data_IF_890754950588
#
_entry.id   IF_890754950588
#
_cell.length_a   1.000
_cell.length_b   1.000
_cell.length_c   1.000
_cell.angle_alpha   90.00
_cell.angle_beta   90.00
_cell.angle_gamma   90.00
#
_symmetry.space_group_name_H-M   'P 1'
#
loop_
_entity.id
_entity.type
_entity.pdbx_description
1 polymer ?
#
# COMPACT_ATOMS: atom_id res chain seq x y z
N UNK A 1 -5.99 18.96 1.86
CA UNK A 1 -4.91 17.91 2.22
C UNK A 1 -3.68 18.82 2.67
N UNK A 2 -2.22 18.27 3.13
CA UNK A 2 -0.89 19.33 3.50
C UNK A 2 -0.20 19.31 2.35
N UNK A 3 -0.68 18.12 0.89
CA UNK A 3 0.43 18.47 0.11
C UNK A 3 0.74 16.64 -0.24
N UNK A 4 0.87 16.40 0.81
CA UNK A 4 1.49 15.19 0.75
C UNK A 4 1.72 13.88 0.35
N UNK A 5 0.50 14.03 -0.94
CA UNK A 5 0.41 13.14 -2.02
C UNK A 5 0.78 13.71 -3.48
N UNK A 6 1.03 15.25 -3.68
CA UNK A 6 0.88 16.01 -4.92
C UNK A 6 1.67 15.49 -5.75
N UNK A 7 2.92 14.87 -5.68
CA UNK A 7 4.16 14.45 -6.11
C UNK A 7 4.40 12.85 -6.15
N UNK A 8 3.81 11.73 -5.64
CA UNK A 8 3.94 10.57 -5.56
C UNK A 8 3.60 9.86 -6.68
N UNK A 9 4.49 8.91 -7.31
CA UNK A 9 3.73 8.04 -8.24
C UNK A 9 3.01 7.12 -7.65
N UNK A 10 2.53 6.67 -6.83
CA UNK A 10 1.96 5.76 -6.15
C UNK A 10 2.17 5.75 -4.92
N UNK A 11 1.16 4.48 -3.92
CA UNK A 11 1.36 4.10 -2.65
C UNK A 11 1.21 2.92 -2.46
N UNK A 12 1.73 2.25 -1.84
CA UNK A 12 1.97 0.79 -1.14
C UNK A 12 1.71 1.09 0.07
N UNK A 13 0.51 0.32 0.28
CA UNK A 13 -0.08 -0.28 1.56
C UNK A 13 0.31 -1.90 2.25
N UNK A 14 1.22 -2.10 2.88
CA UNK A 14 1.03 -3.15 3.60
C UNK A 14 0.55 -3.81 4.24
N UNK A 15 0.38 -4.98 4.29
CA UNK A 15 -0.74 -5.98 5.00
C UNK A 15 -0.81 -5.53 6.24
N UNK A 16 -2.06 -5.74 6.70
CA UNK A 16 -2.64 -5.54 7.98
C UNK A 16 -2.88 -6.95 8.79
N UNK A 17 -2.50 -6.18 10.47
CA UNK A 17 -2.17 -7.35 11.34
C UNK A 17 -3.43 -7.47 11.83
N UNK A 18 -4.14 -5.77 11.76
CA UNK A 18 -5.24 -6.04 12.64
C UNK A 18 -6.47 -7.05 12.26
N UNK A 19 -7.54 -7.49 13.25
CA UNK A 19 -8.07 -8.46 12.76
C UNK A 19 -9.65 -7.97 11.99
N UNK A 20 -9.87 -8.17 11.39
CA UNK A 20 -11.23 -7.65 11.08
C UNK A 20 -12.62 -7.01 11.82
N UNK A 21 -13.10 -5.65 12.08
CA UNK A 21 -14.32 -5.70 13.10
C UNK A 21 -14.79 -6.99 13.47
N UNK A 22 -15.70 -7.09 14.59
CA UNK A 22 -16.32 -8.12 14.91
C UNK A 22 -17.79 -7.84 14.30
N UNK A 23 -18.20 -6.43 14.76
CA UNK A 23 -19.43 -5.93 14.59
C UNK A 23 -19.77 -5.56 12.45
N UNK A 24 -20.63 -6.22 11.82
CA UNK A 24 -20.23 -5.84 10.82
C UNK A 24 -20.95 -4.48 10.25
N UNK A 25 -21.08 -3.99 11.32
CA UNK A 25 -21.51 -2.16 10.70
C UNK A 25 -20.23 -1.07 11.17
N UNK A 26 -19.57 -2.23 11.92
CA UNK A 26 -18.03 -1.39 11.79
C UNK A 26 -17.30 -0.98 10.13
N UNK A 27 -16.79 0.25 9.58
CA UNK A 27 -15.93 -0.28 8.48
C UNK A 27 -14.52 -1.49 8.90
N UNK A 28 -14.93 -2.09 7.40
CA UNK A 28 -13.30 -3.06 7.36
C UNK A 28 -12.64 -2.50 7.36
N UNK A 29 -11.14 -2.99 7.65
CA UNK A 29 -9.69 -2.14 7.34
C UNK A 29 -9.74 -1.63 5.54
N UNK A 30 -10.12 -2.33 4.89
CA UNK A 30 -10.04 -1.86 3.17
C UNK A 30 -11.00 -0.69 2.72
N UNK A 31 -12.01 -0.83 3.47
CA UNK A 31 -13.24 0.20 3.96
C UNK A 31 -12.69 1.76 3.82
N UNK A 32 -12.05 1.70 5.33
CA UNK A 32 -11.51 2.76 5.31
C UNK A 32 -10.12 3.47 4.68
N UNK A 33 -9.37 2.13 4.17
CA UNK A 33 -8.63 2.84 2.91
C UNK A 33 -9.25 2.86 1.49
N UNK A 34 -10.01 2.41 1.26
CA UNK A 34 -10.77 3.27 0.30
C UNK A 34 -11.72 4.26 0.43
N UNK A 35 -12.01 4.51 1.77
CA UNK A 35 -12.52 6.15 1.65
C UNK A 35 -11.49 6.81 1.89
N UNK A 36 -10.21 6.73 2.38
CA UNK A 36 -9.19 7.62 2.50
C UNK A 36 -8.26 8.18 1.50
N UNK A 37 -8.32 6.97 -0.13
CA UNK A 37 -7.33 6.93 -0.81
C UNK A 37 -7.90 6.91 -2.17
N UNK A 38 -9.39 6.42 -1.99
CA UNK A 38 -9.88 6.09 -3.54
C UNK A 38 -10.21 7.96 -4.50
N UNK A 39 -9.67 9.09 -3.51
CA UNK A 39 -9.84 10.22 -4.62
C UNK A 39 -8.21 10.71 -5.29
N UNK A 40 -7.28 9.92 -4.72
CA UNK A 40 -6.31 9.85 -5.28
C UNK A 40 -6.16 9.61 -6.76
N UNK A 41 -5.29 10.18 -7.96
CA UNK A 41 -5.42 9.92 -9.09
C UNK A 41 -3.64 8.64 -9.78
N UNK A 42 -3.53 8.49 -8.62
CA UNK A 42 -2.14 7.35 -8.34
C UNK A 42 -2.50 6.21 -8.14
N UNK A 43 -1.72 5.09 -8.67
CA UNK A 43 -1.95 3.88 -8.54
C UNK A 43 -1.81 3.75 -7.05
N UNK A 44 -2.62 2.77 -6.12
CA UNK A 44 -2.64 2.36 -4.62
C UNK A 44 -3.17 0.60 -4.83
N UNK A 45 -1.41 -0.20 -4.35
CA UNK A 45 -0.99 -1.34 -4.28
C UNK A 45 -1.73 -1.70 -3.27
N UNK A 46 -1.97 -2.73 -2.76
CA UNK A 46 -2.72 -3.18 -1.47
C UNK A 46 -2.12 -4.47 -1.33
N UNK A 47 -1.89 -5.06 0.19
CA UNK A 47 -1.71 -6.11 0.38
C UNK A 47 0.05 -6.35 -0.10
N UNK A 48 0.78 -5.45 0.24
CA UNK A 48 2.29 -5.73 -0.17
C UNK A 48 3.21 -6.34 1.29
N UNK A 49 3.82 -7.27 0.77
CA UNK A 49 4.57 -7.90 1.66
C UNK A 49 5.74 -7.41 2.21
N UNK A 50 4.96 -5.80 2.69
CA UNK A 50 6.14 -4.77 3.83
C UNK A 50 5.37 -4.49 5.02
N UNK A 51 6.06 -4.33 5.98
CA UNK A 51 5.61 -3.92 7.45
C UNK A 51 5.99 -5.26 8.14
N UNK A 52 5.11 -5.20 9.60
CA UNK A 52 5.11 -6.06 10.35
C UNK A 52 4.86 -7.02 9.93
N UNK A 53 3.91 -7.49 9.26
CA UNK A 53 3.27 -8.96 8.94
C UNK A 53 4.35 -9.74 7.80
N UNK A 54 4.57 -11.08 7.61
CA UNK A 54 5.74 -11.82 7.20
C UNK A 54 4.94 -12.50 6.17
N UNK A 55 5.70 -12.35 4.67
CA UNK A 55 6.81 -11.82 4.40
C UNK A 55 7.07 -10.83 4.61
N UNK A 56 8.21 -9.85 4.51
CA UNK A 56 8.93 -8.47 4.62
C UNK A 56 10.04 -8.08 3.85
N UNK A 57 9.80 -7.96 2.41
CA UNK A 57 10.35 -7.51 1.77
C UNK A 57 11.35 -5.98 2.56
N UNK A 58 12.64 -5.99 2.05
CA UNK A 58 13.06 -4.84 2.58
C UNK A 58 13.22 -3.65 1.33
N UNK A 59 12.86 -2.72 1.47
CA UNK A 59 12.96 -1.47 1.18
C UNK A 59 14.06 0.12 1.59
N UNK A 60 14.97 -0.08 0.50
CA UNK A 60 16.04 1.44 0.65
C UNK A 60 15.05 2.21 0.94
N UNK A 61 14.89 3.44 1.34
CA UNK A 61 14.17 4.38 1.70
C UNK A 61 15.28 5.60 1.00
N UNK A 62 15.03 6.34 0.23
CA UNK A 62 15.73 7.02 -0.93
C UNK A 62 16.48 6.37 -2.37
N UNK A 63 15.82 5.10 -2.48
CA UNK A 63 16.28 4.22 -3.59
C UNK A 63 15.37 4.46 -4.86
N UNK A 64 15.76 4.97 -5.74
CA UNK A 64 14.88 4.76 -7.21
C UNK A 64 13.91 3.40 -7.33
N UNK A 65 13.24 2.89 -7.23
CA UNK A 65 12.34 1.62 -6.92
C UNK A 65 10.96 1.52 -8.22
N UNK A 66 11.33 0.46 -9.00
CA UNK A 66 10.69 0.74 -9.82
C UNK A 66 9.44 -0.97 -9.25
N UNK A 67 7.88 -0.27 -9.07
CA UNK A 67 7.31 -0.97 -8.88
C UNK A 67 6.22 -1.83 -10.46
N UNK A 68 6.01 -3.14 -10.60
CA UNK A 68 5.15 -4.04 -11.65
C UNK A 68 4.39 -4.91 -11.10
N UNK A 69 3.20 -4.72 -11.27
CA UNK A 69 2.31 -5.43 -10.42
C UNK A 69 1.00 -5.74 -11.78
N UNK A 70 0.70 -6.79 -11.79
CA UNK A 70 -0.54 -7.51 -12.72
C UNK A 70 -0.97 -8.88 -12.55
N UNK A 71 -1.77 -9.55 -13.38
CA UNK A 71 -2.07 -11.08 -12.55
C UNK A 71 -1.43 -11.72 -12.74
N UNK A 72 -0.27 -11.84 -13.12
CA UNK A 72 1.37 -12.82 -12.52
C UNK A 72 1.88 -12.30 -11.56
N UNK A 73 1.49 -11.52 -10.88
CA UNK A 73 2.34 -11.07 -9.38
C UNK A 73 2.99 -9.65 -9.62
N UNK A 74 3.54 -9.51 -8.16
CA UNK A 74 3.88 -7.88 -8.03
C UNK A 74 5.56 -8.16 -7.95
N UNK A 75 6.46 -7.34 -8.38
CA UNK A 75 8.02 -7.39 -8.81
C UNK A 75 8.32 -5.49 -8.01
N UNK A 76 9.24 -5.64 -7.15
CA UNK A 76 9.91 -4.16 -6.75
C UNK A 76 11.31 -4.91 -7.27
N UNK A 77 11.75 -3.53 -7.96
CA UNK A 77 13.23 -3.64 -8.19
C UNK A 77 13.84 -1.91 -8.18
N UNK A 78 15.10 -2.34 -7.46
CA UNK A 78 15.74 -0.81 -6.18
C UNK A 78 17.25 -0.65 -7.24
N UNK A 79 17.39 0.67 -7.53
CA UNK A 79 18.32 0.97 -7.89
C UNK A 79 19.24 1.74 -6.90
N UNK A 80 20.81 1.69 -6.00
CA UNK A 80 21.29 1.59 -4.95
C UNK A 80 22.86 2.52 -5.52
#
# INVERSE_FOLDING_TARGET
MHGWFDNVAGILIGRNAAPDAAEPERQNYFDALISALSHLKVPVIYDVDIGHVPPQLSLVNGALATISFSGKGGSISQQL
#
